data_IF_751483781222
#
_entry.id   IF_751483781222
#
_cell.length_a   1.000
_cell.length_b   1.000
_cell.length_c   1.000
_cell.angle_alpha   90.00
_cell.angle_beta   90.00
_cell.angle_gamma   90.00
#
_symmetry.space_group_name_H-M   'P 1'
#
loop_
_entity.id
_entity.type
_entity.pdbx_description
1 polymer ?
#
# COMPACT_ATOMS: atom_id res chain seq x y z
N UNK A 1 14.35 -1.46 -4.08
CA UNK A 1 15.82 -1.36 -3.57
C UNK A 1 16.01 -0.73 -5.36
N UNK A 2 16.29 -1.46 -5.91
CA UNK A 2 16.86 -1.23 -7.53
C UNK A 2 15.78 -0.51 -7.98
N UNK A 3 15.96 -0.22 -9.44
CA UNK A 3 14.58 0.86 -9.96
C UNK A 3 13.82 -0.10 -10.94
N UNK A 4 12.88 0.16 -10.85
CA UNK A 4 11.60 -0.78 -11.32
C UNK A 4 10.77 -0.21 -12.84
N UNK A 5 10.78 -0.33 -13.75
CA UNK A 5 10.14 0.02 -15.01
C UNK A 5 9.05 0.02 -15.03
N UNK A 6 8.06 -1.06 -14.24
CA UNK A 6 6.94 -1.17 -14.03
C UNK A 6 6.05 -2.16 -15.15
N UNK A 7 4.51 -2.77 -15.21
CA UNK A 7 4.45 -3.46 -16.20
C UNK A 7 4.15 -2.87 -17.72
N UNK A 8 3.83 -3.37 -18.61
CA UNK A 8 3.65 -3.25 -20.15
C UNK A 8 2.40 -2.60 -20.35
N UNK A 9 2.62 -1.68 -21.15
CA UNK A 9 1.18 -0.96 -21.59
C UNK A 9 0.14 -1.52 -22.24
N UNK A 10 -1.56 -1.53 -22.01
CA UNK A 10 -1.77 -0.41 -21.40
C UNK A 10 -2.18 -0.99 -19.82
N UNK A 11 -1.75 -0.14 -18.83
CA UNK A 11 -1.56 -0.30 -17.59
C UNK A 11 -2.96 -0.01 -16.57
N UNK A 12 -3.20 0.83 -16.84
CA UNK A 12 -4.46 2.03 -16.00
C UNK A 12 -5.57 1.63 -17.60
N UNK A 13 -6.87 1.91 -16.77
CA UNK A 13 -8.12 1.29 -17.47
C UNK A 13 -9.46 2.37 -16.41
N UNK A 14 -10.56 3.09 -16.72
CA UNK A 14 -11.81 3.55 -16.14
C UNK A 14 -12.04 2.27 -15.77
N UNK A 15 -12.77 2.42 -14.46
CA UNK A 15 -14.09 1.15 -14.52
C UNK A 15 -15.06 2.03 -14.04
N UNK A 16 -16.69 1.23 -13.51
CA UNK A 16 -17.88 1.99 -13.09
C UNK A 16 -17.07 2.70 -11.67
N UNK A 17 -17.72 3.72 -11.30
CA UNK A 17 -16.57 4.65 -10.38
C UNK A 17 -15.67 4.12 -9.75
N UNK A 18 -14.57 3.96 -10.64
CA UNK A 18 -13.23 3.77 -9.61
C UNK A 18 -12.21 3.02 -11.58
N UNK A 19 -10.83 3.17 -10.75
CA UNK A 19 -9.78 2.66 -12.11
C UNK A 19 -9.13 1.32 -11.88
N UNK A 20 -9.04 0.60 -12.95
CA UNK A 20 -8.04 -0.32 -12.72
C UNK A 20 -6.58 -0.65 -13.14
N UNK A 21 -5.60 -0.31 -12.27
CA UNK A 21 -4.26 -0.16 -12.26
C UNK A 21 -3.47 -1.74 -12.28
N UNK A 22 -2.39 -1.71 -13.11
CA UNK A 22 -1.52 -2.62 -12.86
C UNK A 22 -0.17 -1.81 -12.82
N UNK A 23 -0.04 -0.96 -12.26
CA UNK A 23 1.54 -0.20 -12.70
C UNK A 23 2.63 -0.48 -12.33
N UNK A 24 2.80 -1.93 -11.62
CA UNK A 24 3.85 -2.71 -11.07
C UNK A 24 5.03 -1.88 -10.24
N UNK A 25 4.37 -0.88 -9.44
CA UNK A 25 5.33 -0.10 -8.86
C UNK A 25 6.34 0.59 -9.39
N UNK A 26 6.67 1.03 -10.62
CA UNK A 26 7.80 1.77 -11.13
C UNK A 26 7.90 3.15 -10.17
N UNK A 27 9.44 3.06 -10.41
CA UNK A 27 9.87 3.46 -9.25
C UNK A 27 11.51 3.93 -10.19
N UNK A 28 12.19 5.08 -9.12
CA UNK A 28 13.73 4.77 -9.96
C UNK A 28 14.70 4.36 -8.75
N UNK A 29 14.03 3.82 -7.81
CA UNK A 29 15.14 2.72 -7.05
C UNK A 29 15.49 3.87 -5.64
N UNK A 30 16.00 3.57 -4.74
CA UNK A 30 16.10 4.00 -3.41
C UNK A 30 17.38 5.38 -3.09
N UNK A 31 18.11 4.82 -4.03
CA UNK A 31 19.12 6.41 -4.35
C UNK A 31 18.70 7.22 -4.98
N UNK A 32 17.88 6.73 -6.09
CA UNK A 32 17.68 8.02 -6.94
C UNK A 32 17.06 9.06 -5.99
N UNK A 33 15.37 8.05 -5.29
CA UNK A 33 14.30 8.94 -4.53
C UNK A 33 15.14 9.70 -3.36
N UNK A 34 16.33 9.09 -2.62
CA UNK A 34 16.82 9.46 -1.48
C UNK A 34 17.24 10.64 -1.91
N UNK A 35 18.23 10.79 -3.27
CA UNK A 35 19.49 12.02 -3.82
C UNK A 35 18.93 13.27 -4.24
N UNK A 36 17.66 12.62 -4.87
CA UNK A 36 17.00 13.34 -6.00
C UNK A 36 15.84 13.73 -5.48
N UNK A 37 14.51 12.86 -5.63
CA UNK A 37 13.02 13.06 -5.22
C UNK A 37 12.79 13.51 -4.21
N UNK A 38 13.21 13.40 -2.95
CA UNK A 38 12.82 13.59 -1.74
C UNK A 38 13.62 15.42 -1.77
N UNK A 39 14.66 15.44 -2.23
CA UNK A 39 15.48 17.13 -2.20
C UNK A 39 14.36 17.78 -3.04
N UNK A 40 14.24 17.41 -4.42
CA UNK A 40 13.15 18.41 -5.11
C UNK A 40 11.71 18.37 -4.31
N UNK A 41 11.02 17.51 -3.79
CA UNK A 41 10.33 17.83 -2.78
C UNK A 41 10.59 18.86 -1.78
N UNK A 42 11.59 18.97 -0.79
CA UNK A 42 11.58 19.66 -0.11
C UNK A 42 11.75 20.88 -0.69
N UNK A 43 11.84 21.68 -1.87
CA UNK A 43 11.72 22.71 -2.55
C UNK A 43 10.65 23.19 -2.74
N UNK A 44 9.35 22.61 -2.04
CA UNK A 44 7.70 22.85 -1.88
C UNK A 44 7.03 22.50 -0.72
N UNK A 45 8.00 21.10 -0.24
CA UNK A 45 7.56 21.01 1.12
C UNK A 45 8.05 20.80 2.01
N UNK A 46 7.94 21.46 3.06
CA UNK A 46 8.50 21.40 4.43
C UNK A 46 8.68 20.61 5.76
N UNK A 47 7.25 20.10 5.48
CA UNK A 47 6.91 18.44 6.92
C UNK A 47 7.67 17.14 6.04
N UNK A 48 7.77 16.31 7.52
CA UNK A 48 7.75 14.59 7.21
C UNK A 48 6.81 13.95 5.78
N UNK A 49 7.47 13.08 5.60
CA UNK A 49 6.80 12.43 4.72
C UNK A 49 6.83 11.00 5.15
N UNK A 50 5.71 9.95 4.93
CA UNK A 50 5.69 8.97 4.90
C UNK A 50 6.13 7.72 3.74
N UNK A 51 7.00 7.73 4.09
CA UNK A 51 7.86 6.56 2.41
C UNK A 51 7.13 5.28 2.26
N UNK A 52 6.26 5.11 1.60
CA UNK A 52 5.69 3.85 1.15
C UNK A 52 7.12 3.15 0.04
N UNK A 53 7.58 1.52 0.83
CA UNK A 53 8.48 0.80 0.22
C UNK A 53 8.15 -0.63 0.03
N UNK A 54 8.58 -1.24 -1.02
CA UNK A 54 7.98 -2.21 -1.22
C UNK A 54 9.46 -3.15 -2.19
N UNK A 55 9.44 -4.65 -1.93
CA UNK A 55 10.36 -5.29 -1.99
C UNK A 55 10.22 -6.24 -2.68
N UNK A 56 10.75 -7.72 -3.62
CA UNK A 56 10.61 -8.72 -4.12
C UNK A 56 10.63 -10.08 -3.48
N UNK A 57 11.63 -9.50 -2.31
CA UNK A 57 12.10 -10.44 -1.23
C UNK A 57 12.46 -10.04 -0.22
N UNK A 58 12.56 -10.29 1.33
CA UNK A 58 12.41 -9.93 2.40
C UNK A 58 13.74 -8.98 2.56
N UNK A 59 14.93 -9.43 1.91
CA UNK A 59 16.13 -8.23 2.31
C UNK A 59 15.68 -7.29 1.33
N UNK A 60 15.05 -6.89 0.04
CA UNK A 60 15.01 -5.62 -0.21
C UNK A 60 14.13 -4.96 0.67
N UNK A 61 13.19 -5.45 1.42
CA UNK A 61 12.48 -4.76 2.45
C UNK A 61 13.71 -3.64 3.21
N UNK A 62 14.33 -4.88 3.93
CA UNK A 62 15.20 -5.08 5.27
C UNK A 62 16.22 -3.49 4.64
N UNK A 63 16.99 -3.82 3.38
CA UNK A 63 17.89 -3.05 3.01
C UNK A 63 17.31 -1.61 2.71
N UNK A 64 15.97 -1.51 2.00
CA UNK A 64 15.24 -0.26 1.53
C UNK A 64 15.21 0.21 2.75
N UNK A 65 14.65 -0.46 3.88
CA UNK A 65 14.21 0.51 5.37
C UNK A 65 15.05 1.17 5.89
N UNK A 66 16.45 0.34 6.11
CA UNK A 66 17.82 1.14 6.47
C UNK A 66 18.45 2.06 6.34
N UNK A 67 18.16 1.97 4.60
CA UNK A 67 18.55 3.30 4.07
C UNK A 67 17.58 4.52 4.04
N UNK A 68 16.34 4.36 3.73
CA UNK A 68 15.46 4.93 3.51
C UNK A 68 15.27 5.65 4.67
N UNK A 69 15.13 5.33 6.16
CA UNK A 69 15.08 5.61 7.64
C UNK A 69 16.13 6.56 7.74
N UNK A 70 17.11 6.71 7.10
CA UNK A 70 18.16 7.73 7.62
C UNK A 70 17.70 8.68 7.32
N UNK A 71 17.09 9.27 6.10
CA UNK A 71 16.90 10.64 5.39
C UNK A 71 15.92 11.29 6.57
N UNK A 72 16.35 12.17 6.54
CA UNK A 72 15.80 13.52 7.45
C UNK A 72 14.29 14.01 7.28
N UNK A 73 14.08 13.61 6.00
CA UNK A 73 12.47 13.97 5.35
C UNK A 73 11.36 13.05 5.43
N UNK A 74 11.96 11.76 5.62
CA UNK A 74 11.23 10.59 5.85
C UNK A 74 11.20 10.73 7.74
N UNK A 75 9.36 11.03 8.03
CA UNK A 75 8.58 10.77 9.12
C UNK A 75 8.44 9.48 9.63
N UNK A 76 7.83 8.00 8.66
CA UNK A 76 7.73 7.25 8.85
C UNK A 76 8.02 6.54 7.66
N UNK A 77 7.34 5.18 7.60
CA UNK A 77 7.83 3.92 6.74
C UNK A 77 6.43 3.35 6.66
N UNK A 78 6.22 3.51 5.12
CA UNK A 78 4.81 2.34 4.91
C UNK A 78 5.28 1.09 4.13
N UNK A 79 5.15 -0.14 4.49
CA UNK A 79 5.46 -1.41 4.04
C UNK A 79 4.31 -1.77 3.48
N UNK A 80 4.48 -1.43 2.23
CA UNK A 80 3.59 -2.25 1.30
C UNK A 80 4.04 -3.71 0.40
N UNK A 81 2.98 -4.48 1.13
CA UNK A 81 3.54 -5.83 1.50
C UNK A 81 2.50 -6.64 0.29
N UNK A 82 1.34 -5.66 -0.21
CA UNK A 82 0.57 -6.57 -1.12
C UNK A 82 0.90 -7.05 -2.60
N UNK A 83 2.51 -6.85 -3.25
CA UNK A 83 2.57 -6.96 -4.18
C UNK A 83 2.64 -8.38 -4.71
N UNK A 84 1.71 -8.71 -5.24
CA UNK A 84 1.07 -10.03 -6.25
C UNK A 84 2.61 -10.24 -6.35
N UNK A 85 3.33 -10.02 -7.37
CA UNK A 85 4.42 -10.23 -8.41
C UNK A 85 5.99 -10.61 -7.54
N UNK A 86 5.77 -11.93 -7.64
CA UNK A 86 7.13 -11.97 -7.32
C UNK A 86 6.85 -13.77 -8.51
N UNK A 87 7.48 -13.27 -9.41
CA UNK A 87 7.74 -13.93 -10.43
C UNK A 87 8.60 -14.72 -10.24
N UNK A 88 9.06 -15.65 -9.20
CA UNK A 88 10.17 -16.95 -8.43
C UNK A 88 9.78 -17.30 -7.00
N UNK A 89 9.02 -17.86 -6.87
CA UNK A 89 8.54 -18.88 -6.00
C UNK A 89 7.49 -18.36 -4.58
N UNK A 90 6.14 -17.73 -5.08
CA UNK A 90 5.23 -16.95 -5.21
C UNK A 90 5.07 -16.82 -3.60
N UNK A 91 5.86 -15.45 -2.72
CA UNK A 91 5.98 -15.58 -1.38
C UNK A 91 4.94 -14.34 -1.65
N UNK A 92 3.66 -14.44 -1.26
CA UNK A 92 2.34 -13.39 -1.08
C UNK A 92 2.30 -12.60 0.20
N UNK A 93 3.55 -12.00 0.80
CA UNK A 93 3.47 -11.49 1.67
C UNK A 93 2.70 -10.97 2.43
N UNK A 94 0.93 -10.63 1.62
CA UNK A 94 -0.05 -9.73 2.23
C UNK A 94 -1.39 -10.52 2.36
N UNK A 95 -1.35 -12.10 2.11
CA UNK A 95 -2.10 -12.89 2.03
C UNK A 95 -1.65 -14.11 3.05
N UNK A 96 -0.12 -14.01 3.82
CA UNK A 96 -0.30 -15.13 5.19
C UNK A 96 0.52 -14.34 6.11
N UNK A 97 0.00 -14.65 7.24
CA UNK A 97 -0.07 -13.52 8.54
C UNK A 97 1.10 -13.89 8.85
N UNK A 98 1.80 -14.96 9.11
CA UNK A 98 3.30 -15.23 9.68
C UNK A 98 4.36 -14.69 8.57
N UNK A 99 3.95 -14.98 7.32
CA UNK A 99 5.07 -14.10 6.15
C UNK A 99 5.11 -12.70 6.59
N UNK A 100 3.60 -11.72 6.59
CA UNK A 100 3.59 -10.45 7.03
C UNK A 100 4.13 -9.91 8.05
N UNK A 101 4.25 -11.00 9.68
CA UNK A 101 5.04 -10.72 10.70
C UNK A 101 6.27 -10.69 10.37
N UNK A 102 7.22 -11.60 9.69
CA UNK A 102 8.39 -11.90 9.43
C UNK A 102 8.85 -11.14 8.96
N UNK A 103 8.57 -10.16 7.77
CA UNK A 103 8.74 -8.50 6.93
C UNK A 103 9.01 -7.81 8.10
N UNK A 104 7.89 -7.18 8.71
CA UNK A 104 7.54 -6.70 9.92
C UNK A 104 8.87 -6.94 10.61
N UNK A 105 8.89 -7.65 11.20
CA UNK A 105 9.92 -7.92 12.28
C UNK A 105 11.16 -7.35 12.17
N UNK A 106 11.55 -8.16 10.84
CA UNK A 106 12.92 -7.80 10.26
C UNK A 106 13.17 -6.58 9.64
N UNK A 107 12.22 -5.46 9.09
CA UNK A 107 12.18 -4.40 9.00
C UNK A 107 12.33 -3.36 10.56
N UNK A 108 11.47 -3.77 11.47
CA UNK A 108 11.81 -3.04 12.56
C UNK A 108 12.53 -3.01 13.13
N UNK A 109 13.48 -4.24 13.08
CA UNK A 109 14.78 -4.48 13.42
C UNK A 109 16.02 -3.38 12.72
N UNK A 110 16.01 -2.73 11.96
CA UNK A 110 16.79 -1.93 11.25
C UNK A 110 16.25 -0.63 11.01
N UNK A 111 15.38 -0.42 10.94
CA UNK A 111 14.38 0.97 11.06
C UNK A 111 14.67 1.91 11.86
N UNK A 112 15.17 3.01 11.47
CA UNK A 112 15.21 4.12 12.31
C UNK A 112 13.79 4.99 12.73
N UNK A 113 12.96 4.70 12.48
CA UNK A 113 11.61 5.51 11.39
C UNK A 113 10.53 4.62 13.09
N UNK A 114 9.00 5.31 12.43
CA UNK A 114 7.75 4.40 12.80
C UNK A 114 7.48 3.75 11.81
N UNK A 115 7.09 2.47 11.83
CA UNK A 115 6.76 1.25 10.98
C UNK A 115 5.41 1.08 10.89
N UNK A 116 4.65 1.29 9.17
CA UNK A 116 3.34 1.62 9.25
C UNK A 116 2.85 0.11 8.17
N UNK A 117 2.30 -0.64 8.28
CA UNK A 117 2.51 -1.92 7.80
C UNK A 117 0.81 -2.15 6.60
N UNK A 118 1.02 -1.94 5.33
CA UNK A 118 -0.51 -1.33 4.45
C UNK A 118 -0.98 -2.76 4.06
N UNK A 119 -1.75 -3.28 4.72
CA UNK A 119 -2.49 -4.84 4.50
C UNK A 119 -3.71 -4.53 2.99
N UNK A 120 -3.80 -5.79 2.20
CA UNK A 120 -4.14 -6.38 0.95
C UNK A 120 -5.38 -6.72 1.28
N UNK A 121 -6.38 -6.11 0.67
CA UNK A 121 -8.08 -6.44 1.11
C UNK A 121 -8.50 -8.07 0.67
N UNK A 122 -7.73 -8.61 -0.37
CA UNK A 122 -7.42 -9.88 -0.61
C UNK A 122 -7.70 -10.70 0.03
N UNK A 123 -7.72 -10.70 0.94
CA UNK A 123 -7.63 -12.22 2.37
C UNK A 123 -9.35 -12.62 2.56
N UNK A 124 -9.06 -13.58 3.14
CA UNK A 124 -10.51 -14.14 3.80
C UNK A 124 -10.67 -13.58 5.34
N UNK A 125 -9.78 -13.22 6.18
CA UNK A 125 -9.51 -12.64 7.29
C UNK A 125 -8.43 -11.47 7.33
N UNK A 126 -9.25 -10.49 7.59
CA UNK A 126 -8.45 -9.08 7.68
C UNK A 126 -7.71 -8.44 9.18
N UNK A 127 -8.72 -9.03 9.96
CA UNK A 127 -8.31 -9.00 11.24
C UNK A 127 -6.76 -9.80 11.83
N UNK A 128 -6.88 -11.65 11.38
CA UNK A 128 -5.74 -12.02 11.50
C UNK A 128 -4.56 -12.02 11.38
N UNK A 129 -4.59 -11.31 9.44
CA UNK A 129 -3.74 -9.88 9.37
C UNK A 129 -3.18 -9.05 10.08
N UNK A 130 -4.21 -8.21 10.10
CA UNK A 130 -3.43 -7.18 11.34
C UNK A 130 -3.00 -7.37 12.87
N UNK A 131 -3.72 -8.54 13.31
CA UNK A 131 -2.73 -8.53 14.74
C UNK A 131 -1.37 -8.87 14.40
N UNK A 132 -1.59 -10.03 13.52
CA UNK A 132 -0.20 -10.75 13.04
C UNK A 132 1.40 -9.26 13.01
N UNK A 133 1.19 -8.42 12.28
CA UNK A 133 1.74 -6.97 12.05
C UNK A 133 1.96 -6.49 13.25
N UNK A 134 0.82 -5.97 14.21
CA UNK A 134 1.00 -5.52 15.73
C UNK A 134 1.49 -6.39 16.34
N UNK A 135 1.57 -7.52 16.53
CA UNK A 135 2.55 -8.55 17.31
C UNK A 135 4.05 -8.36 16.69
N UNK A 136 4.19 -8.57 15.26
CA UNK A 136 5.55 -8.33 15.27
C UNK A 136 5.76 -7.00 15.49
N UNK A 137 5.05 -5.98 15.71
CA UNK A 137 5.90 -4.83 16.42
C UNK A 137 5.82 -3.37 15.27
N UNK A 138 4.62 -3.60 14.49
CA UNK A 138 4.39 -2.17 13.65
C UNK A 138 3.91 -1.09 14.72
N UNK A 139 4.06 -0.22 14.33
CA UNK A 139 3.93 1.01 15.04
C UNK A 139 2.33 1.50 14.26
N UNK A 140 2.10 0.68 13.04
CA UNK A 140 0.51 1.34 12.65
C UNK A 140 0.17 0.26 11.95
N UNK A 141 -0.77 0.71 11.18
CA UNK A 141 -1.54 -0.07 9.86
C UNK A 141 -2.10 1.04 8.89
N UNK A 142 -1.88 0.73 7.48
CA UNK A 142 -2.80 1.00 6.50
C UNK A 142 -3.55 0.52 5.92
N UNK A 143 -4.68 0.35 5.55
CA UNK A 143 -5.58 -0.02 4.88
C UNK A 143 -6.59 0.86 4.64
N UNK A 144 -7.21 -0.07 3.07
CA UNK A 144 -6.76 -1.01 2.32
C UNK A 144 -5.51 -0.85 0.85
N UNK A 145 -5.51 -1.59 0.44
CA UNK A 145 -4.73 -1.56 -0.53
C UNK A 145 -5.81 -2.00 -1.58
N UNK A 146 -5.54 -2.15 -2.88
CA UNK A 146 -6.50 -2.22 -3.75
C UNK A 146 -7.39 -3.96 -4.02
N UNK A 147 -8.19 -3.62 -4.26
CA UNK A 147 -8.88 -5.19 -4.49
C UNK A 147 -8.32 -5.66 -6.10
N UNK A 148 -8.18 -6.91 -5.95
CA UNK A 148 -8.00 -7.54 -7.63
C UNK A 148 -9.26 -7.77 -8.37
N UNK A 149 -9.22 -7.29 -9.85
CA UNK A 149 -9.94 -6.96 -10.62
C UNK A 149 -10.05 -7.29 -11.56
N UNK A 150 -10.44 -7.38 -12.94
CA UNK A 150 -10.62 -7.56 -14.27
C UNK A 150 -11.73 -6.40 -15.18
N UNK A 151 -11.65 -6.42 -16.28
CA UNK A 151 -12.17 -5.94 -17.61
C UNK A 151 -11.71 -6.68 -18.65
N UNK A 152 -12.61 -6.88 -19.26
CA UNK A 152 -12.08 -7.30 -20.99
C UNK A 152 -12.93 -6.30 -22.09
N UNK A 153 -12.22 -5.96 -22.96
CA UNK A 153 -12.51 -5.59 -24.54
C UNK A 153 -13.47 -6.36 -24.76
N UNK A 154 -15.13 -6.37 -24.80
CA UNK A 154 -15.95 -6.92 -25.43
C UNK A 154 -15.67 -7.30 -27.17
N UNK A 155 -15.05 -6.45 -27.99
CA UNK A 155 -14.72 -6.44 -29.38
C UNK A 155 -13.91 -7.44 -29.84
N UNK A 156 -12.45 -7.42 -28.85
CA UNK A 156 -11.40 -8.17 -29.30
C UNK A 156 -11.11 -9.22 -28.48
N UNK A 157 -12.18 -9.32 -26.95
CA UNK A 157 -12.52 -10.67 -26.26
C UNK A 157 -10.95 -10.55 -25.79
N UNK A 158 -9.98 -9.83 -25.04
CA UNK A 158 -9.12 -9.87 -24.32
C UNK A 158 -9.29 -8.33 -23.45
N UNK A 159 -8.35 -8.90 -22.06
CA UNK A 159 -8.34 -7.96 -20.89
C UNK A 159 -7.85 -6.57 -21.71
N UNK A 160 -8.60 -5.43 -20.96
CA UNK A 160 -8.15 -3.78 -21.48
C UNK A 160 -6.70 -3.73 -20.49
N UNK A 161 -6.15 -4.61 -19.68
CA UNK A 161 -4.91 -4.53 -19.30
C UNK A 161 -3.74 -5.21 -19.77
N UNK A 162 -2.90 -5.20 -20.19
CA UNK A 162 -1.66 -5.75 -20.66
C UNK A 162 -1.68 -6.87 -19.34
N UNK A 163 -1.53 -6.78 -18.38
CA UNK A 163 -1.32 -7.46 -17.37
C UNK A 163 -2.69 -8.80 -16.93
N UNK A 164 -3.72 -8.28 -17.44
CA UNK A 164 -4.89 -9.03 -17.33
C UNK A 164 -5.70 -8.84 -16.50
N UNK A 165 -5.16 -8.77 -15.18
CA UNK A 165 -5.59 -8.44 -14.06
C UNK A 165 -5.19 -7.73 -13.34
N UNK A 166 -5.45 -6.62 -12.49
CA UNK A 166 -5.01 -5.51 -11.71
C UNK A 166 -5.48 -5.24 -10.65
N UNK A 167 -5.70 -3.99 -9.30
CA UNK A 167 -5.99 -3.55 -8.41
C UNK A 167 -6.80 -2.76 -8.78
N UNK A 168 -8.34 -2.88 -7.99
CA UNK A 168 -9.36 -1.73 -8.54
C UNK A 168 -9.23 -0.62 -7.22
N UNK A 169 -9.23 0.32 -7.29
CA UNK A 169 -9.41 1.34 -6.24
C UNK A 169 -10.57 2.92 -6.68
N UNK A 170 -11.09 3.63 -6.22
CA UNK A 170 -12.05 4.66 -6.60
C UNK A 170 -13.01 4.78 -5.48
N UNK A 171 -14.48 5.53 -5.55
CA UNK A 171 -15.46 4.98 -4.64
C UNK A 171 -16.55 4.02 -4.50
N UNK A 172 -16.48 3.17 -6.00
CA UNK A 172 -16.75 1.38 -5.60
C UNK A 172 -16.72 0.54 -4.33
N UNK A 173 -15.27 1.14 -4.07
CA UNK A 173 -14.68 0.01 -2.83
C UNK A 173 -14.50 1.00 -1.44
N UNK A 174 -15.43 2.00 -1.76
CA UNK A 174 -15.54 2.59 -0.28
C UNK A 174 -15.89 1.52 1.00
N UNK A 175 -17.58 1.36 0.68
CA UNK A 175 -18.03 0.03 1.40
C UNK A 175 -17.39 -1.04 2.06
N UNK A 176 -16.45 -1.67 1.12
CA UNK A 176 -15.73 -2.42 1.39
C UNK A 176 -14.11 -2.11 2.56
N UNK A 177 -13.62 -1.19 2.18
CA UNK A 177 -12.64 -0.36 2.91
C UNK A 177 -12.91 0.12 4.50
N UNK A 178 -14.11 1.06 4.14
CA UNK A 178 -14.75 1.06 5.74
C UNK A 178 -15.23 0.02 6.41
N UNK A 179 -15.30 -1.42 6.09
CA UNK A 179 -16.05 -2.22 6.72
C UNK A 179 -14.88 -2.43 7.59
N UNK A 180 -13.81 -3.31 6.74
CA UNK A 180 -12.53 -3.49 7.29
C UNK A 180 -11.70 -2.46 8.27
N UNK A 181 -11.71 -1.10 7.87
CA UNK A 181 -11.10 -0.50 9.03
C UNK A 181 -11.69 -0.40 10.20
N UNK A 182 -13.07 -0.80 10.35
CA UNK A 182 -14.06 -0.58 11.88
C UNK A 182 -13.62 -2.35 12.03
N UNK A 183 -13.67 -3.18 11.42
CA UNK A 183 -12.94 -4.63 12.05
C UNK A 183 -11.66 -4.51 13.17
N UNK A 184 -10.49 -3.99 12.01
CA UNK A 184 -9.45 -3.93 12.30
C UNK A 184 -9.09 -2.64 13.39
N UNK A 185 -9.07 -1.80 13.42
CA UNK A 185 -9.68 -0.64 14.62
C UNK A 185 -10.27 -1.19 16.08
N UNK A 186 -10.87 -2.49 16.11
CA UNK A 186 -11.53 -2.61 16.89
C UNK A 186 -10.92 -3.79 17.57
N UNK A 187 -9.95 -4.09 16.91
CA UNK A 187 -9.33 -5.72 17.20
C UNK A 187 -7.38 -5.68 17.35
N UNK A 188 -7.18 -3.60 17.45
CA UNK A 188 -5.63 -4.02 17.40
C UNK A 188 -5.77 -2.51 18.42
N UNK A 189 -4.73 -2.39 19.18
CA UNK A 189 -4.15 -1.14 19.52
C UNK A 189 -3.87 -0.16 19.06
N UNK A 190 -2.69 -0.09 17.92
CA UNK A 190 -1.71 0.79 16.87
C UNK A 190 -2.96 1.19 16.31
N UNK A 191 -2.49 2.67 15.99
CA UNK A 191 -2.98 3.35 14.83
C UNK A 191 -3.90 2.86 13.56
N UNK A 192 -4.81 2.77 12.92
CA UNK A 192 -4.91 2.70 11.50
C UNK A 192 -4.95 3.59 10.73
N UNK A 193 -4.45 3.88 9.77
CA UNK A 193 -4.73 4.82 8.51
C UNK A 193 -5.55 4.35 7.88
N UNK A 194 -7.15 4.59 7.55
CA UNK A 194 -7.57 4.64 6.62
C UNK A 194 -7.90 4.78 5.00
N UNK A 195 -8.09 4.02 3.66
CA UNK A 195 -7.69 4.82 2.81
C UNK A 195 -8.79 3.45 1.85
N UNK A 196 -9.10 3.88 0.74
CA UNK A 196 -10.07 2.96 0.05
C UNK A 196 -11.31 3.58 -0.54
N UNK A 197 -11.29 4.67 -1.45
CA UNK A 197 -12.46 4.83 -1.72
C UNK A 197 -13.30 6.23 -1.27
N UNK A 198 -12.45 7.14 -0.86
CA UNK A 198 -12.81 8.73 -0.28
C UNK A 198 -12.75 9.51 -1.11
N UNK A 199 -13.66 9.88 -1.32
CA UNK A 199 -14.24 11.05 -2.68
C UNK A 199 -14.50 12.38 -1.82
N UNK A 200 -14.97 12.51 -0.74
CA UNK A 200 -15.72 13.51 -0.02
C UNK A 200 -14.97 13.91 1.25
N UNK A 201 -15.60 15.23 2.19
CA UNK A 201 -15.90 15.64 3.32
C UNK A 201 -16.00 14.30 4.44
N UNK A 202 -17.65 14.19 3.96
CA UNK A 202 -18.59 13.33 4.58
C UNK A 202 -17.78 11.73 4.95
N UNK A 203 -17.23 10.91 3.70
CA UNK A 203 -16.05 9.72 3.31
C UNK A 203 -15.34 10.23 4.64
N UNK A 204 -14.66 11.25 4.48
CA UNK A 204 -13.24 10.79 5.49
C UNK A 204 -13.73 11.02 6.78
N UNK A 205 -15.10 11.67 7.21
CA UNK A 205 -15.58 11.57 8.64
C UNK A 205 -16.37 10.19 9.07
N UNK A 206 -16.93 9.66 7.89
CA UNK A 206 -17.38 8.00 7.86
C UNK A 206 -16.05 7.50 8.21
N UNK A 207 -15.03 7.10 7.85
CA UNK A 207 -13.83 6.46 8.20
C UNK A 207 -13.12 6.63 9.60
N UNK A 208 -13.36 8.06 9.83
CA UNK A 208 -13.09 8.30 11.48
C UNK A 208 -13.95 7.98 12.53
N UNK A 209 -14.93 7.84 12.40
CA UNK A 209 -16.25 7.33 13.03
C UNK A 209 -16.39 5.83 13.04
N UNK A 210 -15.69 5.33 11.62
CA UNK A 210 -15.26 3.57 11.53
C UNK A 210 -14.07 3.24 12.41
N UNK A 211 -13.69 4.20 13.33
CA UNK A 211 -12.33 4.04 13.73
C UNK A 211 -10.58 4.04 13.26
N UNK A 212 -10.78 4.73 11.94
CA UNK A 212 -9.24 5.07 11.72
C UNK A 212 -8.73 6.71 12.61
N UNK A 213 -7.67 6.35 13.19
CA UNK A 213 -6.89 7.60 13.30
C UNK A 213 -6.70 9.11 11.93
N UNK A 214 -6.51 8.33 11.23
CA UNK A 214 -6.14 9.53 9.71
C UNK A 214 -6.62 8.67 8.62
N UNK A 215 -6.48 9.28 7.72
CA UNK A 215 -7.12 9.21 6.16
C UNK A 215 -5.64 9.19 5.39
N UNK A 216 -6.19 8.55 4.24
CA UNK A 216 -5.53 8.60 2.85
C UNK A 216 -5.84 8.57 1.99
N UNK A 217 -5.98 9.63 0.90
CA UNK A 217 -6.69 9.58 -0.18
C UNK A 217 -5.74 9.49 -1.48
N UNK A 218 -6.29 8.53 -2.14
CA UNK A 218 -5.66 7.99 -3.27
C UNK A 218 -6.24 8.51 -4.71
N UNK A 219 -7.13 7.65 -5.30
CA UNK A 219 -7.50 7.73 -6.72
C UNK A 219 -8.26 9.60 -7.39
N UNK A 220 -8.45 9.83 -5.83
CA UNK A 220 -9.65 11.37 -5.43
C UNK A 220 -8.52 12.57 -6.19
N UNK A 221 -7.28 11.91 -5.82
CA UNK A 221 -6.40 13.18 -6.49
C UNK A 221 -6.19 12.79 -8.12
N UNK A 222 -6.53 12.26 -8.81
CA UNK A 222 -6.07 11.86 -10.18
C UNK A 222 -7.47 12.28 -10.84
N UNK A 223 -8.57 13.02 -10.12
CA UNK A 223 -9.52 13.35 -11.18
C UNK A 223 -9.43 14.83 -10.91
#
# INVERSE_FOLDING_TARGET
LEPRYGNPLPRIAEGPSGMLNAIGLQNPGVDAVMSHELEELRKCYNDKVIANIGGSCIDDYVETAKRISTHDMVGALELNISCPNVHSGGIQFGTNPQMAADVTRKVKAVSQKPVYVKLSPNVTDIVEMAKAVEEAGADGITMINTLVGMRFNIKTGKPIIANGTGGYSGPAIFPVALRMVHQVSKAVKIPVIGMGGISSAHDVIEMMVAGASAVAIGCQNLV
#
